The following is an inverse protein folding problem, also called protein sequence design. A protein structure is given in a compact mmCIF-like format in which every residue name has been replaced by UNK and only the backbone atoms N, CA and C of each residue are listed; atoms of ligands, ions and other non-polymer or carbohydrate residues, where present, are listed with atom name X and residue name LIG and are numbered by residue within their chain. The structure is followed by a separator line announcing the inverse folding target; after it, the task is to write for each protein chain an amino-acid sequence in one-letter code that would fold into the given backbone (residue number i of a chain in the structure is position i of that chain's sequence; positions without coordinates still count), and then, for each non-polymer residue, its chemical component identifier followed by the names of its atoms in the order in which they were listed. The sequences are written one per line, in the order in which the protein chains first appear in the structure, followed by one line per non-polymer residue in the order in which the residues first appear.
data_IF_685701231684
#
_entry.id   IF_685701231684
#
_cell.length_a   1.000
_cell.length_b   1.000
_cell.length_c   1.000
_cell.angle_alpha   90.00
_cell.angle_beta   90.00
_cell.angle_gamma   90.00
#
_symmetry.space_group_name_H-M   'P 1'
#
loop_
_entity.id
_entity.type
_entity.pdbx_description
1 polymer ?
#
# COMPACT_ATOMS: atom_id res chain seq x y z
N UNK A 1 7.28 20.16 3.70
CA UNK A 1 7.74 19.68 2.72
C UNK A 1 6.84 18.63 2.30
N UNK A 2 6.62 18.46 1.12
CA UNK A 2 5.63 17.58 0.38
C UNK A 2 6.73 16.18 0.07
N UNK A 3 6.50 15.08 0.26
CA UNK A 3 7.47 14.04 -0.20
C UNK A 3 6.76 13.59 -1.22
N UNK A 4 6.85 13.36 -2.75
CA UNK A 4 6.63 12.62 -4.00
C UNK A 4 7.11 11.35 -3.81
N UNK A 5 5.90 10.54 -3.48
CA UNK A 5 6.30 8.80 -3.65
C UNK A 5 5.46 8.13 -4.80
N UNK A 6 6.76 7.57 -5.14
CA UNK A 6 6.51 6.60 -6.20
C UNK A 6 6.60 5.34 -6.53
N UNK A 7 5.90 4.63 -6.73
CA UNK A 7 5.68 2.84 -7.05
C UNK A 7 6.82 2.65 -7.85
N UNK A 8 7.35 1.28 -7.24
CA UNK A 8 8.67 0.46 -8.12
C UNK A 8 7.88 -0.89 -7.90
N UNK A 9 8.38 -1.96 -9.18
CA UNK A 9 8.06 -3.22 -9.27
C UNK A 9 8.81 -3.67 -9.17
N UNK A 10 10.11 -2.97 -10.03
CA UNK A 10 11.60 -3.75 -9.91
C UNK A 10 12.76 -3.38 -9.24
N UNK A 11 13.98 -3.59 -9.27
CA UNK A 11 15.15 -2.83 -8.99
C UNK A 11 14.98 -1.90 -10.45
N UNK A 12 15.33 -1.71 -10.86
CA UNK A 12 15.69 -0.73 -12.58
C UNK A 12 14.42 0.44 -12.36
N UNK A 13 13.07 0.05 -11.95
CA UNK A 13 12.10 1.11 -11.91
C UNK A 13 11.87 1.85 -10.36
N UNK A 14 12.61 0.94 -9.48
CA UNK A 14 13.13 2.16 -8.49
C UNK A 14 14.15 2.69 -8.77
N UNK A 15 15.24 2.82 -9.55
CA UNK A 15 16.51 3.68 -10.08
C UNK A 15 16.06 4.76 -10.53
N UNK A 16 15.32 4.25 -11.50
CA UNK A 16 14.47 5.20 -12.62
C UNK A 16 13.71 5.92 -12.02
N UNK A 17 12.77 5.82 -10.95
CA UNK A 17 11.78 6.66 -10.17
C UNK A 17 12.93 7.84 -9.14
N UNK A 18 13.52 7.39 -8.92
CA UNK A 18 14.47 8.15 -7.73
C UNK A 18 15.34 8.95 -9.14
N UNK A 19 15.71 8.90 -9.67
CA UNK A 19 16.83 9.60 -10.59
C UNK A 19 15.57 10.86 -11.14
N UNK A 20 14.33 10.31 -11.40
CA UNK A 20 13.34 11.07 -12.57
C UNK A 20 12.57 11.92 -11.37
N UNK A 21 13.05 12.24 -10.35
CA UNK A 21 12.69 13.20 -8.99
C UNK A 21 11.52 12.58 -7.41
N UNK A 22 11.44 10.92 -7.66
CA UNK A 22 10.96 10.90 -6.33
C UNK A 22 11.51 11.27 -5.29
N UNK A 23 11.13 11.44 -4.06
CA UNK A 23 11.50 11.41 -2.60
C UNK A 23 11.96 10.44 -2.06
N UNK A 24 10.68 9.32 -2.60
CA UNK A 24 10.45 8.27 -1.92
C UNK A 24 9.94 7.01 -2.79
N UNK A 25 10.13 5.96 -2.90
CA UNK A 25 9.75 5.11 -3.46
C UNK A 25 9.16 3.74 -2.64
N UNK A 26 8.02 2.96 -2.71
CA UNK A 26 7.04 2.36 -2.56
C UNK A 26 7.35 0.51 -2.95
N UNK A 27 7.75 -0.19 -2.51
CA UNK A 27 7.99 -1.74 -3.12
C UNK A 27 7.25 -2.85 -2.43
N UNK A 28 7.18 -3.79 -3.42
CA UNK A 28 6.28 -5.28 -2.58
C UNK A 28 7.52 -5.74 -2.59
N UNK A 29 7.72 -6.88 -1.27
CA UNK A 29 8.64 -7.64 -1.32
C UNK A 29 7.70 -9.09 -2.42
N UNK A 30 9.07 -10.51 -1.90
CA UNK A 30 7.96 -11.77 -2.57
C UNK A 30 6.61 -12.19 -1.82
N UNK A 31 7.26 -11.97 -0.33
CA UNK A 31 6.11 -11.91 0.40
C UNK A 31 5.02 -10.97 1.14
N UNK A 32 4.11 -11.87 1.56
CA UNK A 32 3.48 -10.34 2.57
C UNK A 32 3.07 -9.12 1.63
N UNK A 33 3.03 -8.87 0.49
CA UNK A 33 2.28 -8.03 -0.13
C UNK A 33 1.31 -7.87 -1.23
N UNK A 34 0.73 -7.02 -1.51
CA UNK A 34 -0.46 -7.06 -2.57
C UNK A 34 -0.21 -6.88 -3.81
N UNK A 35 0.86 -6.60 -3.68
CA UNK A 35 1.60 -6.51 -5.59
C UNK A 35 2.05 -7.77 -5.98
N UNK A 36 1.46 -8.47 -5.75
CA UNK A 36 1.80 -10.49 -6.24
C UNK A 36 2.11 -10.23 -7.67
N UNK A 37 1.14 -9.35 -8.77
CA UNK A 37 1.65 -9.09 -9.55
C UNK A 37 2.68 -8.40 -10.44
N UNK A 38 3.63 -7.83 -9.53
CA UNK A 38 5.08 -7.50 -9.91
C UNK A 38 5.86 -8.49 -9.97
N UNK A 39 6.97 -8.14 -10.09
CA UNK A 39 8.63 -9.21 -10.41
C UNK A 39 8.88 -8.99 -8.74
N UNK A 40 9.09 -8.46 -8.27
CA UNK A 40 8.63 -7.48 -6.85
C UNK A 40 10.07 -8.14 -6.26
N UNK A 41 10.85 -8.11 -4.72
CA UNK A 41 11.62 -7.90 -4.49
C UNK A 41 12.24 -8.68 -3.81
N UNK A 42 13.34 -9.93 -3.76
CA UNK A 42 13.73 -10.36 -2.91
C UNK A 42 14.72 -9.48 -1.93
N UNK A 43 15.22 -10.12 -0.89
CA UNK A 43 15.86 -9.25 -0.12
C UNK A 43 17.08 -8.82 -0.32
N UNK A 44 17.97 -9.52 -1.10
CA UNK A 44 19.05 -9.23 -2.01
C UNK A 44 18.82 -7.64 -2.62
N UNK A 45 17.83 -7.77 -3.28
CA UNK A 45 17.58 -6.54 -4.48
C UNK A 45 17.05 -5.82 -3.82
N UNK A 46 16.61 -5.97 -2.42
CA UNK A 46 15.89 -5.01 -1.74
C UNK A 46 16.73 -3.94 -0.89
N UNK A 47 17.99 -4.59 -0.61
CA UNK A 47 19.43 -3.94 -0.02
C UNK A 47 19.98 -3.70 -1.07
N UNK A 48 20.09 -3.66 -2.08
CA UNK A 48 20.64 -2.84 -3.24
C UNK A 48 19.90 -1.45 -3.36
N UNK A 49 18.49 -1.66 -3.41
CA UNK A 49 17.44 -0.69 -3.42
C UNK A 49 17.55 0.39 -2.84
N UNK A 50 17.87 0.10 -1.18
CA UNK A 50 17.72 0.64 -0.15
C UNK A 50 18.99 1.58 -0.33
N UNK A 51 20.36 0.69 -0.26
CA UNK A 51 21.79 1.61 -0.47
C UNK A 51 21.76 2.24 -1.56
N UNK A 52 21.05 2.01 -2.47
CA UNK A 52 20.86 3.19 -3.53
C UNK A 52 20.20 4.32 -3.34
N UNK A 53 19.21 4.15 -2.98
CA UNK A 53 18.45 5.14 -2.35
C UNK A 53 19.03 5.93 -1.27
N UNK A 54 19.17 5.31 -0.57
CA UNK A 54 20.10 6.02 0.70
C UNK A 54 21.49 6.94 0.34
N UNK A 55 22.29 6.37 -1.16
CA UNK A 55 23.08 6.99 -1.39
C UNK A 55 22.62 8.40 -2.15
N UNK A 56 21.31 8.66 -2.59
CA UNK A 56 20.75 10.04 -3.04
C UNK A 56 20.24 10.83 -1.83
N UNK A 57 19.90 10.25 -0.61
CA UNK A 57 19.43 10.74 0.24
C UNK A 57 17.59 10.46 0.26
N UNK A 58 17.33 9.69 -0.18
CA UNK A 58 16.37 8.88 -0.63
C UNK A 58 15.75 7.74 -0.07
N UNK A 59 14.19 7.70 0.45
CA UNK A 59 13.48 6.47 1.01
C UNK A 59 13.11 5.59 0.34
N UNK A 60 13.07 4.58 1.13
CA UNK A 60 12.26 2.96 0.35
C UNK A 60 11.41 2.58 1.64
N UNK A 61 10.35 2.40 0.89
CA UNK A 61 8.89 1.73 2.04
C UNK A 61 8.95 0.47 1.37
N UNK A 62 8.44 -1.03 2.17
CA UNK A 62 8.21 -1.79 1.55
C UNK A 62 6.61 -1.80 2.06
N UNK A 63 5.56 -2.74 1.06
CA UNK A 63 4.47 -3.03 1.97
C UNK A 63 4.31 -4.21 2.25
N UNK A 64 3.87 -4.56 3.11
CA UNK A 64 3.34 -5.87 4.34
C UNK A 64 1.83 -5.72 4.70
N UNK A 65 1.11 -5.69 3.25
CA UNK A 65 -0.07 -4.93 3.50
C UNK A 65 -1.41 -6.56 2.72
N UNK A 66 -0.71 -7.39 2.66
CA UNK A 66 -1.84 -8.39 2.50
C UNK A 66 -2.82 -8.63 4.08
N UNK A 67 -4.32 -8.87 3.99
CA UNK A 67 -4.86 -10.08 4.99
C UNK A 67 -4.46 -11.33 5.48
N UNK A 68 -3.24 -11.23 6.50
CA UNK A 68 -2.79 -12.34 6.76
C UNK A 68 -3.54 -13.46 7.50
N UNK A 69 -3.98 -14.56 6.81
CA UNK A 69 -4.20 -16.07 7.62
C UNK A 69 -3.96 -17.13 8.60
N UNK A 70 -3.84 -17.56 9.29
CA UNK A 70 -3.30 -18.12 9.90
C UNK A 70 -1.97 -19.39 9.57
N UNK A 71 -1.74 -19.48 8.12
CA UNK A 71 -0.77 -19.89 7.41
C UNK A 71 0.17 -18.82 7.32
N UNK A 72 0.20 -17.60 7.08
CA UNK A 72 0.62 -16.41 6.83
C UNK A 72 1.72 -16.13 8.30
N UNK A 73 0.99 -16.36 9.30
CA UNK A 73 1.87 -15.77 10.28
C UNK A 73 3.14 -16.61 10.88
N UNK A 74 3.22 -17.56 10.32
CA UNK A 74 5.04 -18.28 10.35
C UNK A 74 5.55 -17.45 9.17
N UNK A 75 6.89 -17.36 10.15
CA UNK A 75 7.76 -16.53 8.74
C UNK A 75 7.65 -15.12 9.31
N UNK A 76 6.37 -14.66 9.44
CA UNK A 76 6.67 -12.82 9.56
C UNK A 76 7.13 -11.98 10.34
N UNK A 77 7.70 -13.01 11.43
CA UNK A 77 8.55 -11.98 12.53
C UNK A 77 9.88 -11.73 11.81
N UNK A 78 10.33 -12.94 11.38
CA UNK A 78 11.66 -13.02 10.72
C UNK A 78 11.77 -11.97 9.47
N UNK A 79 10.52 -12.52 8.33
CA UNK A 79 11.11 -11.63 7.68
C UNK A 79 10.56 -9.45 8.31
N UNK A 80 9.87 -9.38 8.73
CA UNK A 80 10.26 -8.62 9.57
C UNK A 80 11.73 -8.16 10.31
N UNK A 81 11.97 -8.97 10.45
CA UNK A 81 13.57 -8.11 11.07
C UNK A 81 14.68 -7.87 9.78
N UNK A 82 14.37 -8.78 8.94
CA UNK A 82 15.36 -8.60 7.95
C UNK A 82 14.70 -7.45 7.14
N UNK A 83 13.68 -7.15 7.05
CA UNK A 83 13.20 -5.71 6.74
C UNK A 83 14.12 -4.26 7.77
N UNK A 84 13.94 -4.59 8.74
CA UNK A 84 14.64 -3.97 9.71
C UNK A 84 16.21 -3.57 9.38
N UNK A 85 16.64 -5.27 9.32
CA UNK A 85 18.49 -5.02 9.24
C UNK A 85 18.89 -4.36 8.32
N UNK A 86 18.14 -4.73 7.11
CA UNK A 86 18.43 -4.17 5.74
C UNK A 86 18.44 -2.79 5.85
N UNK A 87 17.55 -1.78 6.82
CA UNK A 87 17.51 -0.39 6.50
C UNK A 87 16.16 0.21 5.59
N UNK A 88 15.30 -0.93 5.90
CA UNK A 88 14.17 0.21 5.14
C UNK A 88 13.85 1.52 5.90
N UNK A 89 13.03 2.07 4.85
CA UNK A 89 12.48 3.54 6.19
C UNK A 89 11.53 3.11 6.80
N UNK A 90 10.26 2.54 6.17
CA UNK A 90 9.28 1.99 6.48
C UNK A 90 8.71 0.97 6.10
N UNK A 91 7.64 0.41 6.55
CA UNK A 91 7.10 -1.00 6.57
C UNK A 91 5.45 -0.01 6.49
N UNK A 92 4.76 -0.67 5.52
CA UNK A 92 3.06 -0.22 4.97
C UNK A 92 2.44 -1.51 4.94
N UNK A 93 1.90 -1.11 6.14
CA UNK A 93 0.82 -2.24 7.24
C UNK A 93 -1.01 -1.94 6.80
N UNK A 94 -1.22 -3.24 6.64
CA UNK A 94 -3.02 -2.77 6.74
C UNK A 94 -3.27 -3.38 8.07
N UNK A 95 -3.06 -5.00 8.35
CA UNK A 95 -3.33 -5.90 9.68
C UNK A 95 -2.90 -5.33 10.71
N UNK A 96 -3.78 -5.28 11.90
CA UNK A 96 -3.54 -4.80 13.12
C UNK A 96 -2.56 -6.07 14.07
N UNK A 97 -2.23 -7.39 13.68
CA UNK A 97 -1.36 -8.57 13.69
C UNK A 97 -0.49 -7.47 13.36
N UNK A 98 0.19 -7.37 11.95
CA UNK A 98 1.68 -6.57 11.99
C UNK A 98 2.03 -5.57 12.72
N UNK A 99 0.93 -4.77 12.97
CA UNK A 99 1.00 -3.25 13.46
C UNK A 99 1.68 -4.02 15.41
N UNK A 100 1.04 -5.10 15.84
CA UNK A 100 1.51 -5.17 17.41
C UNK A 100 3.01 -6.08 16.88
N UNK A 101 3.03 -6.99 16.01
CA UNK A 101 4.67 -7.37 15.87
C UNK A 101 5.67 -6.33 15.31
N UNK A 102 5.42 -5.26 14.65
CA UNK A 102 6.43 -4.42 14.62
C UNK A 102 6.55 -3.53 16.31
N UNK A 103 5.56 -3.42 17.00
CA UNK A 103 5.60 -2.64 18.51
C UNK A 103 6.18 -4.11 19.19
N UNK A 104 6.17 -5.25 19.05
CA UNK A 104 6.75 -6.64 20.13
C UNK A 104 8.05 -6.31 19.88
N UNK A 105 8.20 -6.51 18.52
CA UNK A 105 9.36 -6.44 18.15
C UNK A 105 10.97 -5.06 18.35
N UNK A 106 10.31 -4.34 18.31
CA UNK A 106 10.97 -2.75 18.57
C UNK A 106 11.53 -2.91 17.59
N UNK A 107 10.90 -3.09 16.52
CA UNK A 107 11.39 -2.37 15.14
C UNK A 107 12.13 -1.05 14.95
N UNK A 108 12.88 -0.54 14.13
CA UNK A 108 13.29 0.74 14.16
C UNK A 108 12.58 1.34 12.67
N UNK A 109 12.31 0.73 11.85
CA UNK A 109 11.33 0.68 10.78
C UNK A 109 10.06 1.77 10.92
N UNK A 110 9.94 2.69 10.25
CA UNK A 110 8.30 3.27 10.49
C UNK A 110 7.53 2.65 9.87
N UNK A 111 6.37 2.73 11.24
CA UNK A 111 5.24 2.31 10.92
C UNK A 111 4.13 3.53 9.87
N UNK A 112 3.80 2.91 8.87
CA UNK A 112 3.03 3.44 7.62
C UNK A 112 1.40 2.41 7.86
N UNK A 113 0.22 2.94 8.38
CA UNK A 113 -0.95 2.36 7.50
C UNK A 113 -1.36 2.29 6.52
N UNK A 114 -1.45 1.21 5.70
CA UNK A 114 -2.26 1.19 4.23
C UNK A 114 -3.31 2.26 4.19
N UNK A 115 -3.44 2.39 2.91
CA UNK A 115 -5.02 2.45 2.49
C UNK A 115 -5.82 1.23 2.68
N UNK A 116 -5.68 0.20 2.49
CA UNK A 116 -6.29 -1.17 2.99
C UNK A 116 -7.38 -0.99 4.00
N UNK A 117 -6.54 -0.07 5.13
CA UNK A 117 -6.88 -0.11 5.96
C UNK A 117 -8.45 0.93 6.50
N UNK A 118 -8.47 1.25 5.40
CA UNK A 118 -9.96 2.25 4.92
C UNK A 118 -9.76 3.40 5.85
N UNK A 119 -8.69 4.18 6.24
CA UNK A 119 -8.99 4.97 7.00
C UNK A 119 -9.37 6.55 6.83
N UNK A 120 -10.55 7.10 6.98
CA UNK A 120 -11.55 8.31 6.26
C UNK A 120 -11.61 9.54 7.52
N UNK A 121 -11.35 9.03 8.90
CA UNK A 121 -11.58 10.25 10.13
C UNK A 121 -10.25 10.00 11.10
N UNK A 122 -10.65 10.99 11.94
CA UNK A 122 -9.28 11.43 12.67
C UNK A 122 -9.29 10.53 14.14
N UNK A 123 -9.89 9.83 14.49
CA UNK A 123 -10.50 9.27 15.67
C UNK A 123 -9.95 7.36 15.01
N UNK A 124 -10.15 7.14 13.82
CA UNK A 124 -9.47 6.04 13.16
C UNK A 124 -7.88 6.36 13.16
N UNK A 125 -7.34 7.82 12.67
CA UNK A 125 -5.86 8.34 12.86
C UNK A 125 -5.23 7.66 14.02
N UNK A 126 -6.08 8.78 15.13
CA UNK A 126 -5.64 8.77 16.07
C UNK A 126 -5.50 7.20 16.95
N UNK A 127 -6.28 6.18 16.59
CA UNK A 127 -5.85 4.69 16.76
C UNK A 127 -4.72 4.54 16.75
N UNK A 128 -3.93 4.34 15.25
CA UNK A 128 -2.96 4.32 14.55
C UNK A 128 -2.22 4.81 14.96
N UNK A 129 -2.28 5.52 15.35
CA UNK A 129 -1.21 6.98 16.16
C UNK A 129 -0.51 6.13 17.65
N UNK A 130 -1.61 5.88 18.30
CA UNK A 130 -1.67 5.34 19.19
C UNK A 130 -0.95 3.63 19.64
N UNK A 131 -0.73 3.08 18.33
CA UNK A 131 -0.11 2.11 17.92
C UNK A 131 1.33 2.00 17.47
N UNK A 132 1.42 2.98 17.14
CA UNK A 132 3.28 3.24 16.49
C UNK A 132 2.96 3.70 15.29
N UNK A 133 2.29 4.22 14.68
CA UNK A 133 2.34 4.43 13.20
C UNK A 133 2.35 5.94 13.33
N UNK A 134 3.22 6.14 12.00
CA UNK A 134 4.40 7.70 11.92
C UNK A 134 3.30 8.09 10.80
N UNK A 135 3.10 7.34 9.97
CA UNK A 135 2.28 7.72 8.41
C UNK A 135 0.75 7.15 8.86
N UNK A 136 -0.22 7.74 7.93
CA UNK A 136 -1.15 7.08 7.20
C UNK A 136 -1.51 6.98 5.93
N UNK A 137 -1.50 6.55 5.10
CA UNK A 137 -2.33 6.80 3.90
C UNK A 137 -3.64 6.25 3.88
N UNK A 138 -4.05 7.56 3.31
CA UNK A 138 -5.68 7.94 3.63
C UNK A 138 -6.47 7.03 2.82
N UNK A 139 -8.09 6.59 3.21
CA UNK A 139 -8.50 6.24 2.13
C UNK A 139 -9.07 7.15 0.89
N UNK A 140 -9.39 6.91 -0.35
CA UNK A 140 -9.45 7.37 -1.36
C UNK A 140 -10.45 8.09 -1.39
N UNK A 141 -11.48 7.93 -0.52
CA UNK A 141 -13.17 8.44 -0.60
C UNK A 141 -13.21 9.68 0.45
N UNK A 142 -11.68 9.79 1.25
CA UNK A 142 -11.91 11.21 2.19
C UNK A 142 -11.76 12.25 1.08
N UNK A 143 -12.48 12.97 1.85
CA UNK A 143 -13.05 14.62 1.45
C UNK A 143 -11.58 15.21 1.89
N UNK A 144 -11.17 16.58 1.26
CA UNK A 144 -10.50 17.23 1.70
C UNK A 144 -10.54 17.88 2.72
N UNK A 145 -11.78 18.61 3.23
CA UNK A 145 -11.74 18.69 4.63
C UNK A 145 -11.28 17.28 5.69
N UNK A 146 -11.84 16.74 5.14
CA UNK A 146 -11.64 15.46 6.26
C UNK A 146 -10.09 15.19 6.47
N UNK A 147 -9.48 15.33 5.29
CA UNK A 147 -7.99 15.32 5.43
C UNK A 147 -7.49 16.26 6.20
N UNK A 148 -7.82 17.44 6.28
CA UNK A 148 -7.03 18.86 6.96
C UNK A 148 -7.72 18.46 8.16
N UNK A 149 -8.99 18.04 8.37
CA UNK A 149 -9.38 17.83 10.03
C UNK A 149 -8.50 16.65 10.66
N UNK A 150 -8.30 15.62 9.96
CA UNK A 150 -7.49 14.31 10.48
C UNK A 150 -5.79 14.92 10.62
N UNK A 151 -5.28 16.01 9.71
CA UNK A 151 -3.89 16.49 10.10
C UNK A 151 -3.70 17.38 11.20
N UNK A 152 -4.65 18.27 11.37
CA UNK A 152 -5.07 19.14 12.78
C UNK A 152 -4.87 18.33 13.79
N UNK A 153 -6.19 17.54 14.13
CA UNK A 153 -6.52 16.87 15.03
C UNK A 153 -5.30 15.72 15.59
N UNK A 154 -4.39 15.05 14.29
CA UNK A 154 -3.61 14.02 14.89
C UNK A 154 -2.02 14.59 14.98
N UNK A 155 -1.83 15.48 14.03
CA UNK A 155 0.06 15.54 13.32
C UNK A 155 0.67 14.60 12.95
N UNK A 156 -0.21 13.69 12.24
CA UNK A 156 0.44 12.35 11.79
C UNK A 156 0.70 12.93 10.37
N UNK A 157 2.00 12.28 9.45
CA UNK A 157 2.15 12.50 8.01
C UNK A 157 1.08 11.89 7.12
N UNK A 158 0.46 12.60 6.42
CA UNK A 158 -0.97 11.82 5.73
C UNK A 158 0.16 11.54 4.41
N UNK A 159 -0.37 10.41 3.61
CA UNK A 159 0.07 10.37 1.99
C UNK A 159 -1.94 10.20 1.40
N UNK A 160 -1.41 10.90 1.01
CA UNK A 160 -3.20 10.34 -0.56
C UNK A 160 -2.75 10.16 -1.97
N UNK A 161 -3.04 9.54 -2.58
CA UNK A 161 -3.02 9.06 -3.96
C UNK A 161 -3.11 10.67 -4.09
N UNK A 162 -2.51 10.99 -5.66
CA UNK A 162 -2.25 11.75 -6.81
C UNK A 162 -2.79 11.51 -7.82
N UNK A 163 -2.34 10.16 -8.31
CA UNK A 163 -2.18 9.36 -9.47
C UNK A 163 -2.35 7.91 -9.77
N UNK A 164 -3.08 7.56 -10.33
CA UNK A 164 -3.36 5.94 -10.65
C UNK A 164 -5.03 5.71 -10.57
N UNK A 165 -4.60 4.18 -10.66
CA UNK A 165 -6.55 3.23 -11.34
C UNK A 165 -6.99 3.79 -9.72
N UNK A 166 -8.35 4.37 -10.36
CA UNK A 166 -9.47 4.12 -9.37
C UNK A 166 -9.73 3.00 -8.71
N UNK A 167 -9.93 2.34 -7.79
CA UNK A 167 -10.84 1.10 -7.18
C UNK A 167 -12.12 1.08 -6.85
N UNK A 168 -12.91 0.17 -7.18
CA UNK A 168 -14.35 0.26 -7.03
C UNK A 168 -14.77 0.10 -6.18
N UNK A 169 -14.07 -0.50 -4.96
CA UNK A 169 -13.97 -1.23 -3.76
C UNK A 169 -13.46 0.26 -2.90
N UNK A 170 -14.58 0.32 -1.59
CA UNK A 170 -13.49 1.37 -0.37
C UNK A 170 -12.52 0.86 -0.52
N UNK A 171 -11.53 2.13 -0.69
CA UNK A 171 -9.79 1.73 -0.35
C UNK A 171 -9.33 -0.21 -0.91
N UNK A 172 -9.69 -1.04 -2.00
CA UNK A 172 -9.47 -1.79 -2.24
C UNK A 172 -9.75 -3.26 -1.30
N UNK A 173 -10.66 -3.09 -0.41
CA UNK A 173 -11.43 -4.20 0.56
C UNK A 173 -12.61 -4.85 -0.87
N UNK A 174 -12.04 -5.70 -1.41
CA UNK A 174 -12.70 -6.26 -2.63
C UNK A 174 -13.27 -7.89 -2.34
N UNK A 175 -14.02 -8.18 -3.04
CA UNK A 175 -14.38 -9.71 -2.81
C UNK A 175 -14.53 -10.53 -4.44
N UNK A 176 -15.02 -9.41 -5.29
CA UNK A 176 -15.25 -9.66 -6.90
C UNK A 176 -14.21 -10.62 -7.02
N UNK A 177 -12.61 -10.80 -7.15
CA UNK A 177 -11.86 -11.76 -8.00
C UNK A 177 -12.09 -12.99 -7.21
N UNK A 178 -12.32 -12.86 -6.44
CA UNK A 178 -12.61 -14.20 -5.33
C UNK A 178 -13.92 -15.02 -6.50
N UNK A 179 -14.99 -13.97 -6.15
CA UNK A 179 -16.38 -14.68 -6.86
C UNK A 179 -16.52 -14.89 -8.50
N UNK A 180 -15.69 -14.16 -9.27
CA UNK A 180 -15.64 -14.26 -10.32
C UNK A 180 -14.62 -15.39 -11.44
N UNK A 181 -13.76 -15.22 -10.52
CA UNK A 181 -12.31 -15.73 -10.26
C UNK A 181 -11.11 -16.75 -9.77
N UNK A 182 -12.01 -16.61 -8.85
CA UNK A 182 -11.27 -17.65 -7.39
C UNK A 182 -9.92 -17.27 -6.94
N UNK A 183 -10.06 -16.11 -7.46
CA UNK A 183 -8.28 -14.85 -6.60
C UNK A 183 -8.79 -14.21 -5.70
N UNK A 184 -7.99 -14.12 -4.57
CA UNK A 184 -8.38 -13.34 -3.74
C UNK A 184 -7.43 -11.76 -3.81
N UNK A 185 -8.70 -11.02 -3.77
CA UNK A 185 -7.69 -9.71 -4.24
C UNK A 185 -6.99 -8.85 -2.80
N UNK A 186 -7.62 -9.74 -1.92
CA UNK A 186 -6.93 -8.95 -0.26
C UNK A 186 -5.43 -9.55 -0.31
N UNK A 187 -5.14 -10.39 -0.89
CA UNK A 187 -4.03 -10.94 -0.70
C UNK A 187 -2.71 -10.98 -2.41
N UNK A 188 -3.08 -9.95 -2.94
CA UNK A 188 -2.26 -9.58 -4.24
C UNK A 188 -3.22 -9.94 -5.46
N UNK A 189 -4.28 -11.01 -5.19
CA UNK A 189 -4.83 -11.65 -6.35
C UNK A 189 -6.30 -10.88 -7.22
N UNK A 190 -5.81 -9.20 -7.59
CA UNK A 190 -6.73 -9.17 -7.77
C UNK A 190 -7.14 -9.42 -9.29
N UNK A 191 -7.61 -9.39 -9.76
CA UNK A 191 -7.61 -9.99 -11.28
C UNK A 191 -8.69 -8.49 -11.93
N UNK A 192 -9.30 -7.62 -11.52
CA UNK A 192 -9.53 -6.57 -11.95
C UNK A 192 -11.30 -6.64 -12.83
N UNK A 193 -11.47 -7.63 -11.80
CA UNK A 193 -13.39 -7.83 -12.76
C UNK A 193 -13.97 -6.97 -12.74
N UNK A 194 -14.31 -5.87 -12.06
CA UNK A 194 -14.95 -4.31 -12.58
C UNK A 194 -14.47 -3.85 -13.39
N UNK A 195 -13.42 -3.90 -14.37
CA UNK A 195 -12.71 -3.29 -15.48
C UNK A 195 -13.34 -4.48 -16.97
N UNK A 196 -14.11 -5.50 -16.64
CA UNK A 196 -14.63 -6.38 -17.60
C UNK A 196 -15.52 -5.71 -18.30
N UNK A 197 -15.94 -6.07 -19.08
CA UNK A 197 -17.27 -5.92 -20.20
C UNK A 197 -18.39 -6.85 -19.28
N UNK A 198 -19.53 -6.34 -19.25
CA UNK A 198 -20.78 -7.26 -18.87
C UNK A 198 -21.86 -6.85 -19.69
N UNK A 199 -22.38 -8.25 -20.23
CA UNK A 199 -23.40 -7.80 -20.65
C UNK A 199 -24.66 -8.19 -19.74
N UNK A 200 -26.31 -7.16 -19.33
CA UNK A 200 -27.01 -7.47 -19.33
C UNK A 200 -28.15 -8.40 -20.04
N UNK A 201 -29.00 -9.28 -19.37
CA UNK A 201 -29.46 -10.25 -20.21
C UNK A 201 -30.88 -9.82 -21.00
N UNK A 202 -30.84 -8.68 -20.72
CA UNK A 202 -32.76 -7.79 -21.63
C UNK A 202 -32.26 -6.78 -21.90
N UNK A 203 -30.84 -6.31 -21.79
CA UNK A 203 -30.49 -4.80 -23.02
C UNK A 203 -29.27 -5.10 -23.60
N UNK A 204 -29.29 -4.81 -24.57
CA UNK A 204 -27.95 -4.62 -25.73
C UNK A 204 -26.72 -3.88 -25.36
N UNK A 205 -27.33 -3.41 -24.02
CA UNK A 205 -25.80 -2.29 -23.87
C UNK A 205 -24.95 -3.68 -22.94
N UNK A 206 -23.75 -3.22 -23.55
CA UNK A 206 -22.38 -3.46 -22.97
C UNK A 206 -22.51 -2.39 -21.74
N UNK A 207 -21.46 -2.62 -20.12
CA UNK A 207 -21.31 -2.05 -19.36
C UNK A 207 -19.35 -2.73 -18.63
N UNK A 208 -19.31 -1.63 -18.07
CA UNK A 208 -18.20 -1.87 -17.21
C UNK A 208 -18.48 -1.28 -15.77
N UNK A 209 -17.97 -1.72 -14.59
CA UNK A 209 -18.38 -0.82 -13.36
C UNK A 209 -16.95 0.36 -13.25
N UNK A 210 -16.50 -0.31 -13.64
CA UNK A 210 -14.47 1.12 -13.94
C UNK A 210 -14.25 0.93 -15.08
N UNK A 211 -14.38 2.10 -15.76
CA UNK A 211 -13.69 2.14 -17.04
C UNK A 211 -12.08 1.88 -16.73
N UNK A 212 -11.83 1.07 -18.24
CA UNK A 212 -10.04 1.36 -17.76
C UNK A 212 -9.40 2.43 -18.11
N UNK A 213 -9.53 3.84 -18.19
CA UNK A 213 -9.33 4.94 -18.32
C UNK A 213 -9.52 5.89 -17.20
N UNK A 214 -10.39 5.09 -16.42
CA UNK A 214 -10.47 5.88 -15.04
C UNK A 214 -9.51 5.74 -14.11
N UNK A 215 -8.83 7.18 -13.93
CA UNK A 215 -7.50 7.25 -13.17
C UNK A 215 -8.09 8.33 -12.19
N UNK A 216 -7.58 8.07 -10.66
CA UNK A 216 -7.52 8.73 -10.11
C UNK A 216 -6.76 10.73 -10.45
N UNK A 217 -8.06 11.12 -10.12
CA UNK A 217 -7.70 12.95 -10.52
C UNK A 217 -7.49 13.20 -9.09
N UNK A 218 -6.74 14.11 -9.36
CA UNK A 218 -6.29 15.33 -8.37
C UNK A 218 -7.45 15.70 -7.36
N UNK A 219 -8.31 15.66 -6.61
CA UNK A 219 -9.31 16.95 -6.18
C UNK A 219 -8.39 18.41 -5.49
#
# INVERSE_FOLDING_TARGET
MIELLAPAGDLERLKVALLYGADAVYVGGTDYSLRANAKNFNLDDLKIGVDFAHNLGKRVYVTVNIVPHNADTFGLEEYLLNLDEIGVDGIIVSDIYIMYLHRKLGLKTELHVSTQASTSNYESALFYKNMGAKRVVLARETSKEDIKRIKEETNLDLECFIHGAMCTSVSGRCVMSNYATNRDSNRGGCSQVCRYVFKADDNEADFTMMPKDLNMVSF
#
